data_IF_988896137142
#
_entry.id   IF_988896137142
#
_cell.length_a   1.000
_cell.length_b   1.000
_cell.length_c   1.000
_cell.angle_alpha   90.00
_cell.angle_beta   90.00
_cell.angle_gamma   90.00
#
_symmetry.space_group_name_H-M   'P 1'
#
loop_
_entity.id
_entity.type
_entity.pdbx_description
1 polymer ?
#
# COMPACT_ATOMS: atom_id res chain seq x y z
N UNK A 1 -12.06 7.68 3.44
CA UNK A 1 -13.13 6.87 4.49
C UNK A 1 -13.16 7.97 5.88
N UNK A 2 -14.28 7.73 6.86
CA UNK A 2 -14.33 8.44 8.03
C UNK A 2 -15.07 7.80 8.84
N UNK A 3 -15.84 8.42 9.65
CA UNK A 3 -16.83 8.13 10.58
C UNK A 3 -18.08 9.12 11.35
N UNK A 4 -18.78 9.07 11.31
CA UNK A 4 -19.82 10.12 12.48
C UNK A 4 -19.84 9.56 13.39
N UNK A 5 -19.26 10.18 14.27
CA UNK A 5 -19.22 9.33 16.29
C UNK A 5 -20.51 9.48 16.47
N UNK A 6 -20.98 8.59 17.25
CA UNK A 6 -21.94 7.88 17.84
C UNK A 6 -22.02 7.95 19.66
N UNK A 7 -22.53 7.03 20.32
CA UNK A 7 -22.37 6.69 21.36
C UNK A 7 -21.58 5.56 21.52
N UNK A 8 -20.73 5.55 23.12
CA UNK A 8 -19.84 4.41 23.34
C UNK A 8 -18.96 4.26 22.52
N UNK A 9 -17.84 4.85 22.33
CA UNK A 9 -16.75 5.08 21.10
C UNK A 9 -16.99 3.92 19.84
N UNK A 10 -18.40 3.96 19.56
CA UNK A 10 -18.48 3.71 17.93
C UNK A 10 -18.92 4.73 17.04
N UNK A 11 -19.05 4.61 15.86
CA UNK A 11 -19.54 5.62 14.92
C UNK A 11 -19.95 4.75 13.25
N UNK A 12 -21.11 5.46 12.74
CA UNK A 12 -21.19 5.01 11.29
C UNK A 12 -20.27 5.26 10.16
N UNK A 13 -19.84 4.52 9.79
CA UNK A 13 -19.01 4.47 8.68
C UNK A 13 -18.79 5.51 7.68
N UNK A 14 -18.46 6.09 7.35
CA UNK A 14 -18.45 7.02 5.97
C UNK A 14 -17.30 6.72 4.58
N UNK A 15 -18.02 6.35 3.85
CA UNK A 15 -17.40 5.71 2.41
C UNK A 15 -17.82 7.13 1.76
N UNK A 16 -16.32 7.47 0.71
CA UNK A 16 -16.17 7.89 -0.48
C UNK A 16 -16.05 7.19 -1.63
N UNK A 17 -17.09 6.81 -2.33
CA UNK A 17 -17.15 6.04 -3.27
C UNK A 17 -16.50 6.85 -4.22
N UNK A 18 -15.33 6.29 -5.25
CA UNK A 18 -15.49 6.50 -6.65
C UNK A 18 -15.70 6.96 -7.42
N UNK A 19 -16.85 6.16 -7.99
CA UNK A 19 -17.78 6.90 -8.81
C UNK A 19 -18.62 7.15 -8.43
N UNK A 20 -18.66 8.05 -7.06
CA UNK A 20 -19.78 8.82 -6.40
C UNK A 20 -19.07 10.22 -6.54
N UNK A 21 -19.87 11.43 -6.34
CA UNK A 21 -19.49 12.68 -5.93
C UNK A 21 -19.89 13.38 -4.53
N UNK A 22 -20.27 12.63 -3.76
CA UNK A 22 -20.87 12.49 -2.44
C UNK A 22 -20.16 11.74 -1.43
N UNK A 23 -19.67 11.89 -0.37
CA UNK A 23 -19.80 10.73 0.69
C UNK A 23 -20.92 10.23 1.08
N UNK A 24 -20.78 8.97 1.64
CA UNK A 24 -21.80 8.20 1.69
C UNK A 24 -21.85 7.78 3.32
N UNK A 25 -22.61 7.97 4.29
CA UNK A 25 -23.44 7.39 5.14
C UNK A 25 -23.75 6.03 5.29
N UNK A 26 -23.08 5.22 5.99
CA UNK A 26 -23.67 3.35 5.99
C UNK A 26 -24.11 3.29 7.39
N UNK A 27 -24.58 2.79 7.38
CA UNK A 27 -25.68 2.36 8.80
C UNK A 27 -24.89 1.29 9.48
N UNK A 28 -23.14 1.12 8.71
CA UNK A 28 -22.39 0.33 9.34
C UNK A 28 -21.84 0.71 10.53
N UNK A 29 -21.91 0.08 11.76
CA UNK A 29 -20.87 0.45 13.13
C UNK A 29 -19.70 -0.23 13.24
N UNK A 30 -18.90 1.18 13.39
CA UNK A 30 -17.45 1.08 13.52
C UNK A 30 -16.73 1.11 14.71
N UNK A 31 -15.68 0.78 15.35
CA UNK A 31 -15.12 1.68 16.65
C UNK A 31 -14.35 2.65 15.91
N UNK A 32 -14.36 4.31 16.78
CA UNK A 32 -13.83 5.47 16.26
C UNK A 32 -12.58 4.84 16.38
N UNK A 33 -11.92 4.28 17.33
CA UNK A 33 -10.61 4.07 17.46
C UNK A 33 -9.84 3.83 16.16
N UNK A 34 -10.26 2.83 14.99
CA UNK A 34 -9.70 3.17 13.91
C UNK A 34 -9.59 4.25 12.73
N UNK A 35 -10.52 5.48 13.86
CA UNK A 35 -10.11 6.54 12.18
C UNK A 35 -9.84 7.80 13.32
N UNK A 36 -10.10 8.03 14.51
CA UNK A 36 -9.92 9.07 14.94
C UNK A 36 -8.78 8.45 16.38
N UNK A 37 -7.79 9.40 16.62
CA UNK A 37 -6.38 9.03 17.24
C UNK A 37 -6.79 9.30 18.45
N UNK A 38 -7.61 10.52 18.79
CA UNK A 38 -8.22 10.41 19.98
C UNK A 38 -9.49 9.40 21.23
N UNK A 39 -10.05 8.72 20.42
CA UNK A 39 -10.15 7.60 20.39
C UNK A 39 -9.71 5.97 20.72
N UNK A 40 -8.12 6.34 20.65
CA UNK A 40 -7.38 5.72 20.79
C UNK A 40 -6.27 4.99 21.80
N UNK A 41 -7.29 4.63 23.38
CA UNK A 41 -6.47 4.52 24.34
C UNK A 41 -5.26 3.53 24.52
N UNK A 42 -5.27 2.82 23.76
CA UNK A 42 -4.20 1.67 23.70
C UNK A 42 -3.27 1.52 22.48
N UNK A 43 -2.78 3.17 22.08
CA UNK A 43 -1.57 3.69 21.12
C UNK A 43 -1.71 2.69 20.16
N UNK A 44 -2.44 2.18 19.37
CA UNK A 44 -2.87 1.48 18.23
C UNK A 44 -1.71 1.53 16.85
N UNK A 45 -1.05 1.23 16.44
CA UNK A 45 -0.87 1.59 15.52
C UNK A 45 -1.21 1.19 14.12
N UNK A 46 -1.57 1.73 13.34
CA UNK A 46 -1.92 1.25 11.75
C UNK A 46 -1.03 0.94 11.14
N UNK A 47 -0.79 0.63 10.17
CA UNK A 47 0.48 -0.47 9.14
C UNK A 47 -0.07 -0.17 8.13
N UNK A 48 -1.06 -0.57 7.24
CA UNK A 48 -1.51 -0.53 6.35
C UNK A 48 -2.99 -1.07 6.24
N UNK A 49 -3.57 -1.31 4.38
CA UNK A 49 -4.34 -2.23 4.44
C UNK A 49 -3.98 -3.09 2.57
N UNK A 50 -4.46 -4.23 2.82
CA UNK A 50 -4.51 -4.95 1.63
C UNK A 50 -5.87 -5.50 1.56
N UNK A 51 -6.56 -6.19 0.14
CA UNK A 51 -7.84 -6.81 0.23
C UNK A 51 -8.79 -6.15 1.16
N UNK A 52 -8.82 -4.72 1.39
CA UNK A 52 -9.60 -4.35 2.29
C UNK A 52 -9.41 -4.35 3.57
N UNK A 53 -8.72 -5.50 4.05
CA UNK A 53 -8.17 -5.37 5.28
C UNK A 53 -7.09 -4.41 5.85
N UNK A 54 -7.17 -4.50 7.12
CA UNK A 54 -6.44 -3.30 7.80
C UNK A 54 -5.66 -4.16 8.80
N UNK A 55 -4.22 -3.73 8.81
CA UNK A 55 -3.34 -4.26 9.38
C UNK A 55 -3.00 -3.41 10.79
N UNK A 56 -3.43 -3.69 11.69
CA UNK A 56 -3.04 -2.87 13.06
C UNK A 56 -2.10 -3.07 14.31
N UNK A 57 -1.60 -2.87 14.86
CA UNK A 57 -0.45 -3.38 16.01
C UNK A 57 -0.76 -2.64 16.89
N UNK A 58 -1.45 -3.32 17.98
CA UNK A 58 -1.52 -2.63 19.66
C UNK A 58 0.11 -2.79 20.67
N UNK A 59 -0.60 -1.87 21.63
CA UNK A 59 0.62 -2.20 22.42
C UNK A 59 1.01 -3.53 23.34
N UNK A 60 0.12 -4.39 22.65
CA UNK A 60 0.42 -6.19 23.14
C UNK A 60 1.33 -6.82 22.32
N UNK A 61 1.51 -5.75 21.13
CA UNK A 61 2.97 -6.31 19.96
C UNK A 61 2.01 -7.68 19.26
N UNK A 62 0.94 -7.62 19.31
CA UNK A 62 0.24 -9.08 18.69
C UNK A 62 -0.53 -7.89 17.44
N UNK A 63 0.08 -8.27 15.79
CA UNK A 63 -0.48 -7.33 14.85
C UNK A 63 -2.22 -8.10 14.66
N UNK A 64 -2.67 -7.40 13.96
CA UNK A 64 -4.26 -7.73 13.51
C UNK A 64 -4.59 -7.45 12.25
N UNK A 65 -5.33 -8.11 11.62
CA UNK A 65 -6.03 -8.11 10.79
C UNK A 65 -7.45 -8.15 11.03
N UNK A 66 -8.30 -6.65 10.35
CA UNK A 66 -9.40 -6.21 10.76
C UNK A 66 -10.72 -5.45 9.70
N UNK A 67 -11.55 -6.06 9.39
CA UNK A 67 -12.40 -5.42 8.21
C UNK A 67 -13.68 -4.55 8.65
N UNK A 68 -13.18 -3.44 9.82
CA UNK A 68 -14.41 -3.23 10.32
C UNK A 68 -14.69 -1.71 9.12
N UNK A 69 -13.76 -1.27 8.44
CA UNK A 69 -13.93 -0.28 7.36
C UNK A 69 -13.90 -0.72 6.31
N UNK A 70 -14.36 -2.15 5.83
CA UNK A 70 -14.82 -2.76 4.39
C UNK A 70 -15.82 -2.67 4.50
N UNK A 71 -16.69 -1.71 3.44
CA UNK A 71 -18.01 -1.22 3.58
C UNK A 71 -18.62 -3.16 2.78
N UNK A 72 -17.98 -3.21 2.63
CA UNK A 72 -19.26 -5.15 2.20
C UNK A 72 -19.26 -6.17 3.08
N UNK A 73 -18.45 -6.01 4.14
CA UNK A 73 -17.61 -6.74 5.51
C UNK A 73 -19.16 -6.98 6.52
N UNK A 74 -19.39 -8.05 6.84
CA UNK A 74 -20.44 -7.92 8.14
C UNK A 74 -20.28 -6.98 9.28
N UNK A 75 -21.73 -6.54 9.20
CA UNK A 75 -21.92 -5.27 10.38
C UNK A 75 -21.78 -5.60 11.92
N UNK A 76 -23.06 -7.16 11.55
CA UNK A 76 -23.12 -7.89 12.67
C UNK A 76 -21.89 -8.70 13.20
N UNK A 77 -21.25 -9.13 12.31
CA UNK A 77 -19.69 -10.26 12.73
C UNK A 77 -18.64 -9.56 12.39
N UNK A 78 -18.07 -8.07 12.25
CA UNK A 78 -17.08 -7.60 12.47
C UNK A 78 -15.57 -8.99 12.84
N UNK A 79 -15.06 -9.08 11.82
CA UNK A 79 -14.19 -9.81 11.66
C UNK A 79 -12.52 -9.25 12.15
N UNK A 80 -11.50 -10.03 13.30
CA UNK A 80 -10.37 -9.54 13.58
C UNK A 80 -10.03 -10.62 14.08
N UNK A 81 -8.55 -10.87 13.10
CA UNK A 81 -7.70 -12.08 12.74
C UNK A 81 -6.57 -11.56 13.40
N UNK A 82 -6.47 -12.08 15.06
CA UNK A 82 -4.99 -11.88 16.09
C UNK A 82 -4.07 -12.97 15.18
N UNK A 83 -2.74 -12.33 14.51
CA UNK A 83 -1.84 -13.33 13.98
C UNK A 83 -0.88 -13.65 15.27
N UNK A 84 0.11 -14.43 14.96
CA UNK A 84 0.72 -14.70 15.93
C UNK A 84 1.85 -13.30 16.80
N UNK A 85 2.56 -13.65 17.49
CA UNK A 85 3.30 -12.63 18.23
C UNK A 85 4.59 -12.52 17.26
N UNK A 86 5.36 -11.19 17.22
CA UNK A 86 6.27 -11.00 15.77
C UNK A 86 7.26 -11.47 16.54
N UNK A 87 8.40 -12.19 15.43
CA UNK A 87 9.75 -13.05 16.19
C UNK A 87 10.69 -12.20 15.33
N UNK A 88 11.59 -11.76 16.36
CA UNK A 88 12.84 -11.26 15.43
C UNK A 88 13.92 -11.72 15.46
N UNK A 89 14.81 -12.05 14.26
CA UNK A 89 15.98 -12.99 13.93
C UNK A 89 16.89 -11.91 14.52
N UNK A 90 17.60 -13.02 14.51
CA UNK A 90 19.43 -12.50 15.09
C UNK A 90 19.64 -11.05 13.82
N UNK A 91 20.28 -10.00 14.31
CA UNK A 91 20.68 -8.65 13.51
C UNK A 91 18.91 -8.03 12.83
N UNK A 92 18.04 -8.63 12.93
CA UNK A 92 17.07 -7.87 12.25
C UNK A 92 16.28 -6.56 13.33
N UNK A 93 14.95 -6.24 12.89
CA UNK A 93 13.61 -5.80 13.75
C UNK A 93 12.43 -6.04 13.53
N UNK A 94 11.96 -5.70 14.25
CA UNK A 94 10.42 -5.85 14.12
C UNK A 94 9.51 -4.46 14.48
N UNK A 95 10.37 -3.50 14.93
CA UNK A 95 9.57 -2.40 16.08
C UNK A 95 8.86 -2.07 14.76
N UNK A 96 9.88 -1.27 13.74
CA UNK A 96 9.33 -0.71 12.66
C UNK A 96 8.62 -1.38 11.13
N UNK A 97 7.46 -1.66 11.20
CA UNK A 97 6.93 -2.57 9.82
C UNK A 97 6.60 -1.12 8.83
N UNK A 98 7.46 -1.42 8.05
CA UNK A 98 7.25 -0.82 6.27
C UNK A 98 5.47 -1.43 5.84
N UNK A 99 4.77 -1.99 5.64
CA UNK A 99 3.56 -2.58 5.28
C UNK A 99 3.63 -3.89 5.32
N UNK A 100 1.94 -4.27 5.08
CA UNK A 100 1.86 -5.70 4.82
C UNK A 100 1.16 -6.03 3.29
N UNK A 101 1.14 -7.23 2.85
CA UNK A 101 0.28 -7.57 1.81
C UNK A 101 -0.10 -8.93 1.90
N UNK A 102 -1.06 -9.65 1.23
CA UNK A 102 -1.67 -10.37 1.56
C UNK A 102 -1.82 -11.34 -0.17
N UNK A 103 -1.96 -12.94 0.03
CA UNK A 103 -2.22 -13.43 -1.20
C UNK A 103 -3.44 -13.50 -1.79
N UNK A 104 -4.64 -13.18 -0.67
CA UNK A 104 -6.22 -13.73 -1.28
C UNK A 104 -6.73 -13.53 -0.33
N UNK A 105 -8.07 -12.19 -0.53
CA UNK A 105 -8.95 -11.60 0.25
C UNK A 105 -9.39 -12.25 1.43
N UNK A 106 -9.85 -13.32 0.99
CA UNK A 106 -10.09 -14.62 2.79
C UNK A 106 -9.06 -15.10 3.38
N UNK A 107 -8.20 -14.13 4.12
CA UNK A 107 -7.30 -14.70 5.45
C UNK A 107 -8.36 -15.49 6.11
N UNK A 108 -9.31 -15.78 6.98
CA UNK A 108 -9.98 -16.42 7.48
C UNK A 108 -10.24 -17.83 7.03
N UNK A 109 -10.84 -17.86 5.72
CA UNK A 109 -11.32 -19.10 5.28
C UNK A 109 -10.50 -19.88 4.13
N UNK A 110 -9.35 -18.84 3.63
CA UNK A 110 -8.19 -19.61 2.69
C UNK A 110 -7.00 -20.14 3.31
N UNK A 111 -6.87 -21.53 3.73
CA UNK A 111 -5.66 -22.36 4.22
C UNK A 111 -4.00 -21.83 3.53
N UNK A 112 -4.52 -21.54 2.43
CA UNK A 112 -3.51 -20.91 1.63
C UNK A 112 -2.99 -19.31 1.48
N UNK A 113 -4.20 -18.93 2.28
CA UNK A 113 -3.45 -17.19 2.11
C UNK A 113 -2.62 -17.24 3.38
N UNK A 114 -1.71 -16.52 2.93
CA UNK A 114 -0.50 -15.77 3.16
C UNK A 114 -0.22 -14.36 3.28
N UNK A 115 -0.10 -14.20 4.72
CA UNK A 115 -0.31 -12.24 5.13
C UNK A 115 1.54 -12.47 5.18
N UNK A 116 2.34 -11.35 4.36
CA UNK A 116 3.59 -10.89 4.05
C UNK A 116 3.76 -10.02 4.92
N UNK A 117 4.39 -9.41 6.13
CA UNK A 117 5.07 -8.59 6.69
C UNK A 117 6.37 -8.18 6.63
N UNK A 118 6.79 -6.72 6.07
CA UNK A 118 7.57 -6.16 5.33
C UNK A 118 8.45 -5.46 6.64
N UNK A 119 9.57 -5.63 7.25
CA UNK A 119 9.66 -4.55 7.74
C UNK A 119 11.31 -4.03 7.93
N UNK A 120 11.90 -2.48 8.53
CA UNK A 120 12.58 -1.53 7.67
C UNK A 120 13.51 -2.55 8.53
N UNK A 121 14.54 -2.51 7.45
CA UNK A 121 15.96 -3.78 7.51
C UNK A 121 15.75 -4.96 6.95
N UNK A 122 16.74 -6.51 7.36
CA UNK A 122 16.41 -7.49 6.61
C UNK A 122 15.56 -8.37 6.43
N UNK A 123 14.44 -8.18 7.22
CA UNK A 123 13.35 -9.43 7.74
C UNK A 123 12.13 -8.67 6.85
N UNK A 124 11.69 -10.45 6.39
CA UNK A 124 10.28 -10.68 5.93
C UNK A 124 9.14 -11.65 6.76
N UNK A 125 8.26 -11.90 7.06
CA UNK A 125 7.74 -12.73 7.71
C UNK A 125 6.43 -13.06 6.91
N UNK A 126 6.26 -14.35 6.85
CA UNK A 126 4.96 -15.01 6.12
C UNK A 126 4.21 -15.27 7.41
N UNK A 127 2.97 -15.60 6.90
CA UNK A 127 1.81 -16.43 8.28
C UNK A 127 0.99 -16.74 7.49
N UNK A 128 0.22 -18.02 7.90
CA UNK A 128 -1.10 -18.56 7.11
C UNK A 128 -2.42 -18.11 7.96
N UNK A 129 -3.14 -17.27 8.03
CA UNK A 129 -4.33 -17.51 9.40
C UNK A 129 -5.40 -17.87 10.10
N UNK A 130 -5.71 -18.52 8.76
CA UNK A 130 -6.57 -19.94 8.98
C UNK A 130 -5.94 -21.06 8.81
N UNK A 131 -5.05 -21.16 8.82
CA UNK A 131 -4.13 -22.53 8.93
C UNK A 131 -4.63 -22.90 10.40
N UNK A 132 -4.70 -24.41 10.84
CA UNK A 132 -4.54 -25.15 12.66
C UNK A 132 -4.14 -24.42 13.37
N UNK A 133 -2.83 -24.20 12.99
CA UNK A 133 -1.75 -23.57 13.92
C UNK A 133 -0.98 -22.53 13.34
N UNK A 134 -1.24 -21.00 13.21
CA UNK A 134 -1.08 -20.13 12.77
C UNK A 134 0.63 -19.84 13.43
N UNK A 135 1.91 -19.64 12.69
CA UNK A 135 3.00 -19.74 12.78
C UNK A 135 4.16 -18.30 11.92
N UNK A 136 4.59 -17.97 12.33
CA UNK A 136 5.84 -17.01 11.83
C UNK A 136 6.68 -17.91 11.11
N UNK A 137 6.86 -17.93 9.63
CA UNK A 137 8.08 -18.43 9.07
C UNK A 137 8.57 -17.26 8.53
N UNK A 138 9.99 -16.84 9.13
CA UNK A 138 10.98 -15.60 8.98
C UNK A 138 11.86 -15.99 8.15
N UNK A 139 12.16 -14.64 7.55
CA UNK A 139 13.18 -14.86 6.89
C UNK A 139 14.26 -13.78 6.63
N UNK A 140 15.51 -13.91 6.77
CA UNK A 140 16.93 -12.75 6.39
C UNK A 140 17.23 -12.55 5.10
N UNK A 141 16.67 -11.29 4.83
CA UNK A 141 17.10 -10.87 3.87
C UNK A 141 18.43 -10.59 3.77
N UNK A 142 19.08 -11.20 2.79
CA UNK A 142 21.09 -11.14 2.65
C UNK A 142 21.42 -9.61 1.97
N UNK A 143 20.57 -9.44 0.85
CA UNK A 143 20.66 -8.08 -0.02
C UNK A 143 20.19 -7.00 0.80
N UNK A 144 21.11 -6.05 0.89
CA UNK A 144 20.99 -4.82 1.62
C UNK A 144 19.63 -3.93 0.56
N UNK A 145 19.57 -4.38 -0.27
CA UNK A 145 18.80 -3.05 -1.18
C UNK A 145 17.66 -3.51 -0.82
N UNK A 146 17.56 -4.24 0.13
CA UNK A 146 15.53 -4.55 0.23
C UNK A 146 15.52 -4.46 1.83
N UNK A 147 16.92 -3.73 2.88
CA UNK A 147 16.76 -3.54 4.00
C UNK A 147 16.05 -1.97 4.42
N UNK A 148 15.93 -0.66 3.25
CA UNK A 148 15.68 0.54 3.34
C UNK A 148 13.98 0.44 3.06
N UNK A 149 13.55 1.69 2.63
CA UNK A 149 11.83 1.65 2.78
C UNK A 149 11.37 1.17 1.55
N UNK A 150 11.95 -0.33 1.31
CA UNK A 150 11.16 -1.29 0.18
C UNK A 150 9.61 -1.95 1.32
N UNK A 151 8.91 -2.01 0.12
CA UNK A 151 7.47 -2.70 0.45
C UNK A 151 7.00 -3.92 0.04
N UNK A 152 6.52 -4.69 0.57
CA UNK A 152 6.19 -6.46 -0.23
C UNK A 152 5.13 -5.63 -0.87
N UNK A 153 4.66 -6.23 -1.89
CA UNK A 153 3.52 -6.84 -2.47
C UNK A 153 3.17 -7.88 -3.14
N UNK A 154 2.18 -8.68 -3.43
CA UNK A 154 1.56 -9.95 -3.86
C UNK A 154 1.54 -9.72 -5.32
N UNK A 155 1.95 -10.59 -6.32
CA UNK A 155 2.32 -10.79 -7.92
C UNK A 155 1.04 -11.41 -7.90
N UNK A 156 -0.47 -11.62 -8.49
CA UNK A 156 -0.77 -12.64 -8.72
C UNK A 156 -0.30 -13.36 -10.05
N UNK A 157 0.22 -12.45 -11.29
CA UNK A 157 0.49 -12.98 -12.19
C UNK A 157 2.18 -14.01 -12.14
N UNK A 158 2.51 -13.60 -10.91
CA UNK A 158 3.97 -14.19 -10.78
C UNK A 158 3.85 -15.74 -9.54
N UNK A 159 2.03 -15.51 -8.46
CA UNK A 159 1.86 -15.86 -7.52
C UNK A 159 3.14 -16.07 -6.31
N UNK A 160 3.65 -14.86 -6.29
CA UNK A 160 4.78 -14.48 -5.78
C UNK A 160 4.97 -13.09 -4.59
N UNK A 161 5.14 -12.78 -3.81
CA UNK A 161 5.83 -11.84 -2.73
C UNK A 161 6.55 -10.95 -3.59
N UNK A 162 6.38 -10.03 -3.76
CA UNK A 162 8.00 -9.43 -4.38
C UNK A 162 8.27 -8.00 -3.60
N UNK A 163 9.28 -7.65 -3.54
CA UNK A 163 9.88 -6.27 -3.01
C UNK A 163 10.65 -5.69 -4.04
N UNK A 164 10.45 -4.33 -4.23
CA UNK A 164 11.56 -3.63 -5.44
C UNK A 164 12.52 -3.03 -4.07
N UNK A 165 13.73 -3.64 -4.50
CA UNK A 165 14.78 -2.84 -3.75
C UNK A 165 15.04 -1.43 -3.87
N UNK A 166 15.51 -0.65 -2.94
CA UNK A 166 16.20 0.29 -3.03
C UNK A 166 16.69 0.90 -4.13
N UNK A 167 16.15 1.93 -5.45
CA UNK A 167 16.53 2.60 -6.43
C UNK A 167 16.13 2.06 -7.64
N UNK A 168 15.32 0.97 -7.40
CA UNK A 168 14.06 0.07 -8.73
C UNK A 168 14.69 -0.84 -9.45
N UNK A 169 16.05 -0.63 -9.25
CA UNK A 169 17.15 -1.69 -9.97
C UNK A 169 16.95 -3.14 -9.69
N UNK A 170 16.49 -4.12 -9.00
CA UNK A 170 16.38 -5.56 -8.37
C UNK A 170 14.59 -5.69 -7.81
N UNK A 171 13.91 -6.24 -8.74
CA UNK A 171 13.30 -7.22 -7.84
C UNK A 171 13.27 -8.63 -7.16
N UNK A 172 13.73 -8.81 -6.03
CA UNK A 172 12.88 -10.03 -4.69
C UNK A 172 12.07 -10.42 -5.40
N UNK A 173 11.68 -11.76 -5.55
CA UNK A 173 10.40 -12.97 -5.17
C UNK A 173 10.77 -13.67 -4.11
N UNK A 174 9.52 -14.22 -3.48
CA UNK A 174 9.16 -14.98 -2.30
C UNK A 174 8.46 -15.81 -2.82
N UNK A 175 8.16 -17.44 -2.52
CA UNK A 175 7.54 -18.13 -3.14
C UNK A 175 6.35 -18.38 -1.53
N UNK A 176 5.07 -18.36 -1.66
CA UNK A 176 4.17 -18.19 -0.61
C UNK A 176 4.50 -19.75 -0.14
N UNK A 177 4.29 -20.93 -0.82
CA UNK A 177 4.50 -22.61 -0.38
C UNK A 177 5.81 -22.98 -0.44
N UNK A 178 6.70 -22.09 -0.33
CA UNK A 178 8.12 -22.71 -0.57
C UNK A 178 9.08 -21.37 -0.43
N UNK A 179 9.24 -20.67 0.92
CA UNK A 179 9.41 -19.96 1.28
C UNK A 179 10.68 -19.90 1.67
N UNK A 180 12.02 -19.23 1.23
CA UNK A 180 13.60 -19.32 1.49
C UNK A 180 14.35 -17.84 1.68
N UNK A 181 15.28 -18.01 2.26
CA UNK A 181 15.80 -16.71 2.72
C UNK A 181 16.75 -16.59 1.29
N UNK A 182 16.98 -17.40 0.41
CA UNK A 182 16.81 -16.87 -1.07
C UNK A 182 16.22 -16.33 -1.72
N UNK A 183 15.43 -15.29 -2.21
CA UNK A 183 14.64 -14.76 -3.22
C UNK A 183 14.96 -14.81 -4.90
N UNK A 184 14.03 -15.16 -5.54
CA UNK A 184 14.17 -15.37 -7.21
C UNK A 184 14.93 -13.38 -7.55
N UNK A 185 15.93 -13.48 -7.56
CA UNK A 185 16.34 -11.79 -8.39
C UNK A 185 15.86 -11.57 -9.35
N UNK A 186 15.29 -10.72 -9.73
CA UNK A 186 15.19 -10.11 -11.22
C UNK A 186 15.47 -8.77 -11.16
N UNK A 187 16.47 -8.42 -11.97
CA UNK A 187 17.42 -7.27 -12.44
C UNK A 187 16.42 -6.42 -13.38
N UNK A 188 16.10 -5.02 -12.68
CA UNK A 188 15.43 -4.03 -13.76
C UNK A 188 16.16 -2.91 -14.70
N UNK A 189 16.00 -3.08 -15.83
CA UNK A 189 16.92 -2.27 -17.11
C UNK A 189 15.99 -0.97 -17.46
N UNK A 190 16.73 -0.18 -16.95
CA UNK A 190 15.79 1.14 -16.96
C UNK A 190 16.26 1.39 -18.58
N UNK A 191 14.99 2.04 -19.73
CA UNK A 191 15.08 2.19 -20.98
C UNK A 191 14.63 3.54 -21.09
N UNK A 192 14.73 4.11 -22.46
CA UNK A 192 14.26 5.89 -22.79
C UNK A 192 14.47 6.32 -21.32
N UNK A 193 15.07 6.59 -20.62
CA UNK A 193 15.36 8.01 -19.47
C UNK A 193 15.21 9.14 -20.30
N UNK A 194 14.26 9.34 -20.89
CA UNK A 194 14.53 10.78 -21.93
C UNK A 194 15.24 11.69 -21.02
N UNK A 195 16.12 12.62 -21.75
CA UNK A 195 16.85 13.41 -21.32
C UNK A 195 15.67 14.70 -20.67
N UNK A 196 15.50 14.47 -19.36
CA UNK A 196 15.31 15.37 -18.31
C UNK A 196 15.81 16.86 -18.11
N UNK A 197 14.75 17.87 -17.96
CA UNK A 197 15.54 19.47 -18.15
C UNK A 197 16.51 18.96 -17.16
N UNK A 198 17.33 19.76 -17.06
CA UNK A 198 18.35 19.90 -15.53
C UNK A 198 17.31 20.56 -14.41
N UNK A 199 16.45 21.29 -14.03
CA UNK A 199 15.66 21.62 -13.34
C UNK A 199 15.17 20.52 -12.78
N UNK A 200 14.15 19.58 -13.61
CA UNK A 200 13.91 18.48 -13.32
C UNK A 200 14.63 17.33 -12.18
N UNK A 201 15.89 17.15 -12.78
CA UNK A 201 17.13 16.10 -12.35
C UNK A 201 17.28 16.62 -10.75
N UNK A 202 17.88 18.25 -10.79
CA UNK A 202 18.10 18.81 -9.50
C UNK A 202 17.16 18.60 -8.33
N UNK A 203 15.71 19.01 -8.99
CA UNK A 203 14.57 18.72 -7.79
C UNK A 203 14.44 17.20 -7.53
N UNK A 204 14.50 16.22 -8.78
CA UNK A 204 14.76 14.68 -8.26
C UNK A 204 15.83 14.32 -7.02
N UNK A 205 17.57 14.95 -7.83
CA UNK A 205 18.32 14.48 -6.87
C UNK A 205 18.21 15.47 -5.27
N UNK A 206 17.37 16.10 -5.24
CA UNK A 206 17.09 16.78 -3.35
C UNK A 206 15.79 15.88 -3.05
N UNK A 207 15.33 15.28 -3.82
CA UNK A 207 14.07 14.56 -3.10
C UNK A 207 14.69 13.10 -2.46
N UNK A 208 14.04 12.21 -1.53
CA UNK A 208 13.80 11.13 -1.21
C UNK A 208 12.85 10.47 -1.73
N UNK A 209 13.87 9.04 -2.60
CA UNK A 209 12.95 8.76 -3.33
C UNK A 209 12.14 7.75 -2.35
N UNK A 210 10.71 7.20 -3.10
CA UNK A 210 9.98 6.03 -2.86
C UNK A 210 9.46 5.56 -4.12
N UNK A 211 9.97 3.99 -3.84
CA UNK A 211 9.73 2.95 -4.69
C UNK A 211 8.54 1.98 -4.78
N UNK A 212 7.49 2.26 -5.46
CA UNK A 212 6.52 1.22 -5.78
C UNK A 212 6.40 -0.05 -6.69
N UNK A 213 5.87 -0.97 -6.84
CA UNK A 213 5.50 -1.78 -7.76
C UNK A 213 4.40 -2.23 -7.32
N UNK A 214 3.75 -1.49 -9.12
CA UNK A 214 1.56 -2.01 -9.03
C UNK A 214 2.11 -2.78 -9.84
N UNK A 215 0.99 -4.12 -9.46
CA UNK A 215 0.47 -4.98 -10.72
C UNK A 215 -1.03 -4.14 -11.07
N UNK A 216 -1.06 -4.15 -12.26
CA UNK A 216 -2.31 -3.92 -12.83
C UNK A 216 -3.24 -5.21 -13.20
N UNK A 217 -4.44 -5.90 -12.12
CA UNK A 217 -4.75 -7.01 -12.25
C UNK A 217 -5.63 -6.86 -13.58
N UNK A 218 -6.58 -5.97 -13.93
CA UNK A 218 -7.47 -6.30 -15.20
C UNK A 218 -6.25 -6.56 -16.36
N UNK A 219 -5.07 -5.47 -16.15
CA UNK A 219 -4.42 -5.54 -17.75
C UNK A 219 -3.18 -6.79 -18.04
N UNK A 220 -2.98 -7.05 -16.49
CA UNK A 220 -1.79 -8.11 -16.09
C UNK A 220 -0.34 -7.49 -16.55
N UNK A 221 -0.90 -5.64 -16.87
CA UNK A 221 0.71 -5.23 -16.76
C UNK A 221 1.06 -4.87 -15.43
N UNK A 222 2.50 -4.83 -15.24
CA UNK A 222 3.62 -4.25 -14.33
C UNK A 222 3.78 -2.94 -14.03
N UNK A 223 3.97 -1.92 -13.15
CA UNK A 223 4.46 -0.58 -13.27
C UNK A 223 5.24 -0.09 -11.89
N UNK A 224 6.31 0.08 -12.53
CA UNK A 224 7.58 1.18 -11.57
C UNK A 224 7.40 2.39 -11.48
N UNK A 225 7.12 2.30 -9.93
CA UNK A 225 6.76 4.35 -9.72
C UNK A 225 7.78 4.50 -8.98
N UNK A 226 8.75 5.45 -9.13
CA UNK A 226 9.71 6.38 -8.69
C UNK A 226 8.85 7.37 -7.77
N UNK A 227 8.97 7.83 -6.61
CA UNK A 227 7.71 9.15 -6.00
C UNK A 227 9.20 9.52 -4.92
N UNK A 228 9.37 11.27 -5.54
CA UNK A 228 9.98 12.12 -4.98
C UNK A 228 9.63 12.73 -3.95
N UNK A 229 10.25 13.00 -2.64
CA UNK A 229 9.08 13.30 -1.92
C UNK A 229 10.23 14.77 -1.51
N UNK A 230 9.93 15.77 -0.72
CA UNK A 230 10.58 16.43 0.12
C UNK A 230 9.93 17.14 1.97
N UNK A 231 10.72 17.09 2.52
CA UNK A 231 10.31 17.49 3.89
C UNK A 231 9.50 19.43 3.72
N UNK A 232 8.34 19.19 3.83
CA UNK A 232 7.67 20.70 3.86
C UNK A 232 6.70 20.69 5.25
N UNK A 233 6.03 21.79 5.61
CA UNK A 233 5.53 22.17 6.51
C UNK A 233 3.63 22.42 6.45
N UNK A 234 2.86 21.43 7.11
CA UNK A 234 1.77 21.99 7.15
C UNK A 234 1.40 22.81 7.93
N UNK A 235 -0.31 23.31 7.75
CA UNK A 235 -0.46 25.35 8.44
C UNK A 235 -0.62 24.70 9.60
N UNK A 236 -0.04 23.67 10.32
CA UNK A 236 0.31 23.53 11.68
C UNK A 236 1.53 24.26 12.09
N UNK A 237 2.36 23.98 11.05
CA UNK A 237 3.82 23.95 11.49
C UNK A 237 4.96 22.72 11.81
N UNK A 238 3.88 21.58 11.44
CA UNK A 238 4.06 20.40 11.38
C UNK A 238 5.11 19.40 10.65
N UNK A 239 6.24 19.02 10.51
CA UNK A 239 6.88 18.39 8.92
C UNK A 239 5.86 16.96 8.08
N UNK A 240 5.86 17.33 7.35
CA UNK A 240 4.97 16.66 6.30
C UNK A 240 5.88 15.88 5.49
N UNK A 241 5.99 14.66 4.50
CA UNK A 241 6.59 14.33 3.43
C UNK A 241 5.31 14.72 2.40
N UNK A 242 5.84 15.53 1.57
CA UNK A 242 5.17 15.71 0.09
C UNK A 242 5.66 15.20 -1.46
N UNK A 243 4.83 14.82 -2.29
CA UNK A 243 5.37 14.37 -3.44
C UNK A 243 5.70 16.18 -4.16
N UNK A 244 7.10 15.46 -4.92
CA UNK A 244 7.51 17.00 -5.47
C UNK A 244 7.39 16.50 -7.21
N UNK A 245 7.38 14.99 -7.70
CA UNK A 245 7.71 14.75 -8.56
C UNK A 245 7.64 12.96 -8.53
N UNK A 246 7.07 12.50 -9.92
CA UNK A 246 6.81 11.07 -10.25
C UNK A 246 7.15 10.76 -11.57
N UNK A 247 7.68 9.27 -11.56
CA UNK A 247 8.08 9.05 -12.98
C UNK A 247 7.68 7.66 -12.72
N UNK A 248 6.75 7.25 -13.51
CA UNK A 248 5.81 6.01 -13.97
C UNK A 248 7.10 5.05 -15.35
N UNK A 249 7.32 3.55 -14.90
CA UNK A 249 7.59 2.74 -15.99
C UNK A 249 6.86 1.60 -15.64
N UNK A 250 6.75 1.02 -17.24
CA UNK A 250 5.97 -0.06 -17.29
C UNK A 250 7.45 -1.57 -17.61
N UNK A 251 7.01 -2.45 -17.26
CA UNK A 251 7.88 -3.18 -16.47
C UNK A 251 7.03 -4.41 -17.75
N UNK A 252 8.02 -4.72 -18.21
CA UNK A 252 8.13 -6.52 -19.21
C UNK A 252 8.81 -7.59 -18.38
N UNK A 253 8.69 -8.44 -18.93
CA UNK A 253 8.29 -9.91 -17.87
C UNK A 253 10.38 -10.31 -17.96
N UNK A 254 10.84 -9.45 -19.01
CA UNK A 254 12.27 -9.76 -19.18
C UNK A 254 13.06 -8.61 -18.29
N UNK A 255 11.92 -7.75 -17.58
CA UNK A 255 12.79 -6.61 -16.67
C UNK A 255 12.68 -5.85 -17.08
N UNK A 256 12.60 -5.16 -18.61
CA UNK A 256 12.93 -3.70 -18.90
C UNK A 256 11.48 -2.70 -18.21
N UNK A 257 12.14 -1.56 -17.33
CA UNK A 257 11.39 -0.40 -17.54
C UNK A 257 11.63 0.33 -18.04
N UNK A 258 10.30 0.31 -19.19
CA UNK A 258 10.05 1.37 -19.97
C UNK A 258 9.38 2.79 -19.42
N UNK A 259 10.49 3.95 -19.33
CA UNK A 259 9.68 5.35 -18.72
C UNK A 259 8.37 5.05 -19.83
N UNK A 260 6.78 5.90 -19.24
CA UNK A 260 6.49 5.87 -19.61
C UNK A 260 5.10 7.34 -19.28
N UNK A 261 4.45 8.15 -20.07
CA UNK A 261 3.28 9.21 -20.07
C UNK A 261 2.20 8.54 -20.23
N UNK A 262 1.70 7.28 -20.42
CA UNK A 262 0.40 6.70 -20.77
C UNK A 262 0.80 4.75 -20.26
N UNK A 263 -0.31 5.39 -18.88
CA UNK A 263 -0.94 4.01 -19.10
C UNK A 263 -2.30 3.44 -19.20
N UNK A 264 -2.26 3.62 -20.31
CA UNK A 264 -3.69 3.27 -21.34
C UNK A 264 -5.19 3.91 -20.16
N UNK A 265 -6.14 3.30 -20.34
CA UNK A 265 -7.28 2.97 -19.49
C UNK A 265 -6.93 3.47 -17.94
N UNK A 266 -5.85 3.02 -17.50
CA UNK A 266 -5.66 2.44 -15.68
C UNK A 266 -5.53 4.18 -15.42
N UNK A 267 -6.24 4.03 -14.10
CA UNK A 267 -5.89 5.11 -13.14
C UNK A 267 -5.19 3.95 -11.60
N UNK A 268 -4.11 4.66 -10.84
CA UNK A 268 -3.34 4.12 -10.44
C UNK A 268 -3.80 5.05 -8.61
N UNK A 269 -3.35 3.64 -8.21
CA UNK A 269 -3.59 4.24 -5.99
C UNK A 269 -2.56 4.08 -5.50
N UNK A 270 -2.09 4.88 -5.08
CA UNK A 270 -0.58 4.78 -3.68
C UNK A 270 -1.33 5.56 -2.40
N UNK A 271 -1.61 4.61 -2.03
CA UNK A 271 -1.42 4.94 -0.39
C UNK A 271 -1.04 3.96 0.74
N UNK A 272 -1.54 3.79 2.27
CA UNK A 272 -0.76 2.84 3.09
C UNK A 272 -1.37 1.88 2.66
N UNK A 273 -2.41 1.32 1.61
CA UNK A 273 -2.86 0.29 1.42
C UNK A 273 -1.40 -0.21 0.27
N UNK A 274 -1.87 -1.43 -0.41
CA UNK A 274 -1.10 -2.43 -1.37
C UNK A 274 -1.47 -1.67 -2.65
N UNK A 275 -0.63 -0.95 -3.05
CA UNK A 275 -0.78 -0.10 -4.71
C UNK A 275 -1.78 -0.64 -5.54
N UNK A 276 -2.53 -0.36 -6.20
CA UNK A 276 -3.53 -1.41 -7.69
C UNK A 276 -3.83 0.17 -8.34
N UNK A 277 -3.71 -0.59 -9.21
CA UNK A 277 -4.61 -0.19 -10.79
C UNK A 277 -6.58 -0.32 -10.98
N UNK A 278 -7.09 0.40 -11.61
CA UNK A 278 -8.26 0.02 -11.96
C UNK A 278 -8.78 0.98 -13.31
N UNK A 279 -9.71 0.12 -14.15
CA UNK A 279 -10.03 0.97 -15.15
C UNK A 279 -10.63 2.49 -15.17
N UNK A 280 -9.85 3.82 -15.52
CA UNK A 280 -10.85 4.59 -15.44
C UNK A 280 -12.16 4.75 -15.89
N UNK A 281 -12.07 4.03 -17.08
CA UNK A 281 -13.57 3.93 -17.95
C UNK A 281 -14.70 3.45 -17.06
N UNK A 282 -14.22 2.48 -16.45
CA UNK A 282 -15.26 1.78 -14.99
C UNK A 282 -15.54 2.70 -14.15
N UNK A 283 -15.37 3.68 -13.36
CA UNK A 283 -15.73 5.53 -12.97
C UNK A 283 -16.01 6.64 -13.75
N UNK A 284 -16.70 6.56 -14.92
CA UNK A 284 -17.32 7.34 -15.74
C UNK A 284 -17.27 8.85 -14.79
N UNK A 285 -16.37 9.62 -15.62
CA UNK A 285 -16.94 11.30 -14.55
C UNK A 285 -16.20 11.87 -13.14
N UNK A 286 -15.59 11.03 -13.05
CA UNK A 286 -14.74 11.13 -11.40
C UNK A 286 -13.45 10.28 -11.57
N UNK A 287 -12.80 9.53 -12.30
CA UNK A 287 -11.47 9.14 -13.01
C UNK A 287 -11.30 9.08 -14.02
N UNK A 288 -10.19 9.45 -14.66
CA UNK A 288 -9.27 9.98 -15.58
C UNK A 288 -8.22 8.75 -15.77
N UNK A 289 -7.88 8.31 -17.38
CA UNK A 289 -6.79 7.83 -17.71
C UNK A 289 -5.48 8.41 -17.43
N UNK A 290 -4.62 7.36 -16.72
CA UNK A 290 -3.20 8.26 -16.87
C UNK A 290 -3.32 9.47 -15.41
N UNK A 291 -3.99 8.84 -14.28
CA UNK A 291 -4.11 9.54 -13.31
C UNK A 291 -3.59 8.69 -12.14
N UNK A 292 -2.28 9.23 -11.40
CA UNK A 292 -2.38 8.47 -10.00
C UNK A 292 -2.54 9.46 -9.09
N UNK A 293 -3.87 8.54 -8.31
CA UNK A 293 -3.70 9.46 -7.02
C UNK A 293 -3.49 8.93 -5.78
N UNK A 294 -2.85 9.43 -5.05
CA UNK A 294 -1.81 9.77 -3.77
C UNK A 294 -3.00 10.20 -2.82
N UNK A 295 -2.90 8.87 -1.61
CA UNK A 295 -3.63 9.45 -0.55
C UNK A 295 -2.72 8.40 0.95
N UNK A 296 -1.86 9.48 1.40
CA UNK A 296 -0.76 8.89 2.49
C UNK A 296 -1.39 9.82 3.72
N UNK A 297 -1.00 9.54 4.60
CA UNK A 297 -1.33 10.46 5.84
C UNK A 297 -0.74 11.77 5.93
N UNK A 298 0.22 12.02 4.68
CA UNK A 298 0.99 13.15 5.08
C UNK A 298 0.24 14.24 3.80
N UNK A 299 -0.24 13.12 2.75
CA UNK A 299 -0.70 13.83 1.70
C UNK A 299 -2.18 13.61 0.91
N UNK A 300 -2.54 14.29 0.32
CA UNK A 300 -3.35 13.88 -0.80
C UNK A 300 -3.25 14.72 -1.88
N UNK A 301 -3.29 13.72 -3.13
CA UNK A 301 -3.45 14.07 -4.21
C UNK A 301 -3.54 13.66 -5.98
N UNK A 302 -3.36 14.48 -6.75
CA UNK A 302 -3.65 13.72 -7.86
C UNK A 302 -2.64 14.38 -8.77
N UNK A 303 -2.01 13.37 -9.84
CA UNK A 303 -1.24 13.26 -10.74
C UNK A 303 -1.33 13.16 -11.87
N UNK A 304 -1.46 13.84 -13.34
CA UNK A 304 -1.58 13.48 -14.47
C UNK A 304 -0.26 13.16 -15.31
N UNK A 305 0.15 11.96 -15.29
CA UNK A 305 1.25 11.57 -15.82
C UNK A 305 1.67 11.76 -17.34
N UNK A 306 0.45 12.26 -18.06
CA UNK A 306 0.54 12.32 -19.47
C UNK A 306 0.95 13.91 -19.53
N UNK A 307 0.93 14.90 -18.61
CA UNK A 307 1.41 16.39 -18.73
C UNK A 307 2.33 16.75 -18.09
N UNK A 308 3.69 16.07 -18.20
CA UNK A 308 4.76 16.34 -17.78
C UNK A 308 5.82 17.81 -18.23
N UNK A 309 6.16 18.68 -17.15
CA UNK A 309 6.06 18.67 -15.84
C UNK A 309 4.39 19.18 -15.46
N UNK A 310 4.17 18.20 -14.71
CA UNK A 310 2.52 17.82 -14.15
C UNK A 310 3.01 19.22 -12.55
N UNK A 311 1.53 19.52 -12.73
CA UNK A 311 1.15 20.67 -11.65
C UNK A 311 0.13 19.09 -10.36
N UNK A 312 1.26 18.88 -9.77
CA UNK A 312 0.77 18.34 -7.99
C UNK A 312 -0.52 19.47 -7.23
N UNK A 313 -1.70 18.96 -7.44
CA UNK A 313 -2.70 19.05 -6.66
C UNK A 313 -2.97 18.69 -5.43
N UNK A 314 -2.47 19.25 -4.18
CA UNK A 314 -2.41 18.15 -2.97
C UNK A 314 -2.92 18.90 -2.01
N UNK A 315 -3.73 18.29 -1.01
CA UNK A 315 -3.90 18.82 0.01
C UNK A 315 -3.06 18.34 1.59
N UNK A 316 -2.43 18.96 2.19
CA UNK A 316 -1.35 18.26 3.43
C UNK A 316 -2.25 17.66 4.42
N UNK A 317 -2.22 16.49 5.14
CA UNK A 317 -2.32 15.82 5.88
C UNK A 317 -2.41 16.57 7.54
N UNK A 318 -2.90 15.67 8.40
CA UNK A 318 -2.54 14.52 8.68
C UNK A 318 -4.04 14.06 8.45
N UNK A 319 -3.62 12.86 7.57
CA UNK A 319 -5.00 12.28 6.70
C UNK A 319 -5.52 10.58 8.51
N UNK A 320 -6.76 10.57 8.37
CA UNK A 320 -6.95 9.77 9.54
C UNK A 320 -7.30 8.40 9.06
N UNK A 321 -7.88 7.90 7.94
CA UNK A 321 -7.42 6.91 6.98
C UNK A 321 -6.61 6.83 5.66
N UNK A 322 -5.62 6.56 5.86
CA UNK A 322 -4.50 6.83 4.79
C UNK A 322 -4.69 5.79 3.17
N UNK A 323 -5.64 4.86 3.87
CA UNK A 323 -5.73 4.25 2.98
C UNK A 323 -6.81 4.05 1.74
N UNK A 324 -6.14 3.14 0.64
CA UNK A 324 -7.64 3.21 -0.62
C UNK A 324 -8.20 1.60 -0.80
N UNK A 325 -9.37 1.41 -0.39
CA UNK A 325 -9.62 -0.43 -0.78
C UNK A 325 -10.01 -0.36 -1.76
N UNK A 326 -9.01 -1.28 -2.32
CA UNK A 326 -9.48 -1.71 -4.32
C UNK A 326 -10.93 -2.32 -4.23
N UNK A 327 -11.95 -1.86 -5.28
CA UNK A 327 -12.80 -2.54 -5.66
C UNK A 327 -12.83 -4.00 -5.19
N UNK A 328 -13.91 -4.32 -4.16
CA UNK A 328 -14.46 -5.22 -3.36
C UNK A 328 -15.05 -6.23 -4.44
N UNK A 329 -14.52 -7.95 -3.99
CA UNK A 329 -15.84 -8.77 -5.26
C UNK A 329 -16.95 -8.62 -4.03
N UNK A 330 -17.94 -7.94 -4.43
CA UNK A 330 -19.34 -8.21 -4.22
C UNK A 330 -20.02 -9.12 -4.97
N UNK A 331 -19.14 -11.08 -4.39
CA UNK A 331 -20.12 -11.51 -5.38
C UNK A 331 -21.63 -11.40 -4.51
N UNK A 332 -22.36 -11.44 -5.35
CA UNK A 332 -23.91 -11.71 -5.33
C UNK A 332 -24.21 -13.92 -5.01
#
# INVERSE_FOLDING_TARGET
MGAIPSENGLGRLEVAYANQRSVTDLDKMIPLELVFKEYDDEKTLTIGASHGWIATLKEDGILRLVDDLNPVASDANPKRIPLPPLVTLPHCQTNIITNVSMSSSSPEDDEDCVVAVKFLGPQLSFCKPAGQSPEWTNFKIENPCFCSSSRVMYSEKHNMFRILGSGGHLIGSWDPCNPSDDPKLHKVHFQNLTKLHMATRELMDSCFTIEHLVESRPTGETFLVKQYKKTAKNKEGVDIMKTEFLMVFKLDDEGNAVYTQDMGDLAMFLSMSEPFCVPASSFPGSMYPNNVIIYDYDEMGIVDVSDIPFYLHSASGPHSVPYQIPPQDIEN
#
